data_IF_052740449178
#
_entry.id   IF_052740449178
#
_cell.length_a   1.000
_cell.length_b   1.000
_cell.length_c   1.000
_cell.angle_alpha   90.00
_cell.angle_beta   90.00
_cell.angle_gamma   90.00
#
_symmetry.space_group_name_H-M   'P 1'
#
loop_
_entity.id
_entity.type
_entity.pdbx_description
1 polymer ?
#
# COMPACT_ATOMS: atom_id res chain seq x y z
N UNK A 1 11.41 -5.28 16.18
CA UNK A 1 11.57 -6.69 15.00
C UNK A 1 12.55 -6.71 14.23
N UNK A 2 13.51 -7.66 13.92
CA UNK A 2 14.56 -7.79 13.05
C UNK A 2 14.24 -7.50 11.35
N UNK A 3 14.77 -6.77 10.53
CA UNK A 3 14.17 -6.83 9.19
C UNK A 3 14.28 -7.87 8.27
N UNK A 4 14.89 -9.00 8.75
CA UNK A 4 15.67 -10.32 7.99
C UNK A 4 14.20 -11.41 7.93
N UNK A 5 12.94 -10.41 8.20
CA UNK A 5 12.11 -12.23 8.14
C UNK A 5 10.65 -10.92 7.24
N UNK A 6 10.67 -10.07 7.12
CA UNK A 6 9.93 -9.38 6.09
C UNK A 6 10.40 -8.86 5.11
N UNK A 7 11.10 -9.30 4.31
CA UNK A 7 12.17 -8.90 2.98
C UNK A 7 12.55 -10.20 2.40
N UNK A 8 12.12 -11.60 2.86
CA UNK A 8 12.21 -12.50 2.08
C UNK A 8 11.36 -12.32 0.46
N UNK A 9 12.25 -11.85 -0.49
CA UNK A 9 10.91 -11.36 -1.45
C UNK A 9 10.05 -12.33 -1.86
N UNK A 10 9.90 -13.30 -1.80
CA UNK A 10 8.98 -14.07 -2.06
C UNK A 10 7.62 -13.67 -1.17
N UNK A 11 7.73 -13.90 0.20
CA UNK A 11 7.23 -13.65 1.39
C UNK A 11 6.66 -12.36 1.31
N UNK A 12 7.25 -11.42 0.73
CA UNK A 12 7.03 -9.72 0.59
C UNK A 12 6.39 -9.27 -0.55
N UNK A 13 6.58 -9.85 -1.60
CA UNK A 13 5.14 -9.84 -2.72
C UNK A 13 4.58 -10.78 -2.14
N UNK A 14 4.06 -11.80 -1.53
CA UNK A 14 2.70 -12.38 -0.90
C UNK A 14 1.91 -11.40 -0.55
N UNK A 15 2.77 -10.92 0.04
CA UNK A 15 1.68 -10.01 1.86
C UNK A 15 1.88 -8.31 1.23
N UNK A 16 2.60 -8.13 0.44
CA UNK A 16 1.93 -6.87 -0.46
C UNK A 16 0.94 -6.01 -0.52
N UNK A 17 0.17 -6.89 -0.61
CA UNK A 17 -0.94 -5.87 -1.05
C UNK A 17 -1.71 -5.55 0.16
N UNK A 18 -2.04 -7.18 1.13
CA UNK A 18 -1.95 -6.27 2.59
C UNK A 18 -1.49 -5.33 3.24
N UNK A 19 -0.22 -5.16 3.37
CA UNK A 19 0.58 -3.34 3.79
C UNK A 19 -0.08 -2.61 2.86
N UNK A 20 -0.33 -2.76 1.64
CA UNK A 20 -0.99 -1.78 0.85
C UNK A 20 -2.12 -1.32 1.62
N UNK A 21 -3.10 -2.07 1.42
CA UNK A 21 -4.35 -1.98 1.82
C UNK A 21 -4.29 -1.37 3.19
N UNK A 22 -3.37 -1.97 4.28
CA UNK A 22 -3.65 -0.98 5.75
C UNK A 22 -2.87 -0.20 5.58
N UNK A 23 -1.67 0.32 4.75
CA UNK A 23 -1.12 1.73 4.30
C UNK A 23 -2.46 3.24 4.28
N UNK A 24 -3.01 2.17 3.39
CA UNK A 24 -4.39 2.95 2.60
C UNK A 24 -5.05 3.65 3.51
N UNK A 25 -5.77 2.46 4.58
CA UNK A 25 -6.55 2.58 5.77
C UNK A 25 -6.03 3.73 6.90
N UNK A 26 -5.01 3.34 6.96
CA UNK A 26 -4.37 4.62 7.95
C UNK A 26 -4.50 5.83 7.51
N UNK A 27 -4.09 6.67 6.25
CA UNK A 27 -4.33 7.44 5.48
C UNK A 27 -5.06 8.30 5.53
N UNK A 28 -6.26 6.76 4.40
CA UNK A 28 -7.26 7.48 3.78
C UNK A 28 -8.48 7.41 4.59
N UNK A 29 -9.57 7.91 3.94
CA UNK A 29 -11.14 7.76 4.56
C UNK A 29 -12.22 6.50 3.99
N UNK A 30 -11.60 6.70 2.54
CA UNK A 30 -12.54 5.68 1.44
C UNK A 30 -11.66 5.35 0.25
N UNK A 31 -12.47 4.41 -0.03
CA UNK A 31 -12.21 3.95 -1.75
C UNK A 31 -11.79 5.57 -2.56
N UNK A 32 -12.97 6.25 -2.45
CA UNK A 32 -13.04 7.25 -3.30
C UNK A 32 -11.98 8.38 -3.00
N UNK A 33 -11.56 8.42 -2.05
CA UNK A 33 -10.67 9.45 -1.31
C UNK A 33 -9.30 8.88 -2.12
N UNK A 34 -8.55 7.41 -2.13
CA UNK A 34 -7.61 6.67 -2.76
C UNK A 34 -7.48 7.30 -4.21
N UNK A 35 -8.98 6.69 -5.06
CA UNK A 35 -9.07 6.82 -6.46
C UNK A 35 -8.85 8.44 -6.75
N UNK A 36 -8.99 9.30 -6.00
CA UNK A 36 -8.57 10.71 -6.37
C UNK A 36 -7.05 10.99 -6.20
N UNK A 37 -6.73 10.79 -4.60
CA UNK A 37 -5.31 10.93 -4.39
C UNK A 37 -4.22 10.20 -5.50
N UNK A 38 -4.50 9.14 -5.97
CA UNK A 38 -3.61 8.94 -6.90
C UNK A 38 -3.96 8.69 -8.54
N UNK A 39 -5.19 9.00 -8.53
CA UNK A 39 -5.63 9.65 -10.29
C UNK A 39 -6.03 8.73 -10.73
N UNK A 40 -6.47 7.85 -10.23
CA UNK A 40 -6.96 5.94 -10.33
C UNK A 40 -8.43 6.03 -10.85
N UNK A 41 -9.01 4.93 -11.31
CA UNK A 41 -10.00 4.58 -11.58
C UNK A 41 -10.78 3.95 -10.06
N UNK A 42 -12.27 4.06 -9.37
CA UNK A 42 -12.75 3.89 -8.77
C UNK A 42 -12.55 1.96 -8.05
N UNK A 43 -12.71 1.20 -9.16
CA UNK A 43 -11.96 -0.02 -8.79
C UNK A 43 -10.77 -0.22 -8.45
N UNK A 44 -9.88 0.46 -8.99
CA UNK A 44 -8.90 0.26 -8.60
C UNK A 44 -8.49 0.19 -7.35
N UNK A 45 -9.25 1.28 -6.53
CA UNK A 45 -8.37 1.82 -5.87
C UNK A 45 -9.52 1.28 -4.55
N UNK A 46 -10.55 0.43 -5.05
CA UNK A 46 -11.58 -0.71 -4.31
C UNK A 46 -10.81 -1.82 -4.03
N UNK A 47 -10.30 -2.78 -5.57
CA UNK A 47 -9.06 -3.62 -5.37
C UNK A 47 -8.09 -3.48 -3.79
N UNK A 48 -7.64 -2.20 -4.34
CA UNK A 48 -6.15 -1.87 -3.42
C UNK A 48 -6.81 -2.28 -2.11
N UNK A 49 -7.97 -1.35 -1.46
CA UNK A 49 -8.73 -1.08 -0.28
C UNK A 49 -8.96 -2.10 0.68
N UNK A 50 -9.52 -2.95 -0.36
CA UNK A 50 -9.64 -4.62 -0.23
C UNK A 50 -8.58 -5.72 -0.25
N UNK A 51 -7.83 -5.45 -0.73
CA UNK A 51 -5.99 -5.98 -0.11
C UNK A 51 -6.98 -6.90 -1.69
N UNK A 52 -7.26 -7.00 -2.73
CA UNK A 52 -7.58 -8.12 -3.54
C UNK A 52 -5.74 -7.72 -4.63
N UNK A 53 -5.41 -6.44 -4.82
CA UNK A 53 -4.51 -6.85 -5.49
C UNK A 53 -3.21 -5.39 -5.47
N UNK A 54 -2.28 -5.31 -5.81
CA UNK A 54 -1.65 -4.38 -4.88
C UNK A 54 -1.09 -2.90 -6.59
N UNK A 55 -0.62 -2.18 -6.04
CA UNK A 55 -0.25 -1.11 -7.07
C UNK A 55 1.38 -1.62 -6.95
N UNK A 56 1.82 -0.79 -8.38
CA UNK A 56 3.28 -1.36 -8.93
C UNK A 56 3.62 0.36 -9.25
N UNK A 57 5.54 0.21 -9.61
CA UNK A 57 6.36 1.08 -10.00
C UNK A 57 5.50 2.91 -10.22
N UNK A 58 5.02 3.47 -10.71
CA UNK A 58 5.16 4.92 -10.45
C UNK A 58 3.54 5.08 -9.41
N UNK A 59 3.31 4.47 -9.00
CA UNK A 59 1.84 4.39 -7.78
C UNK A 59 2.93 4.18 -6.26
N UNK A 60 3.51 3.44 -6.46
CA UNK A 60 4.21 3.46 -4.96
C UNK A 60 5.08 4.48 -5.06
N UNK A 61 6.03 4.59 -5.94
CA UNK A 61 7.14 6.38 -5.74
C UNK A 61 6.34 7.19 -5.81
N UNK A 62 5.12 7.30 -5.91
CA UNK A 62 4.44 8.64 -5.53
C UNK A 62 3.34 8.57 -4.07
N UNK A 63 3.25 7.21 -3.55
CA UNK A 63 3.10 7.24 -2.27
C UNK A 63 4.66 7.47 -0.96
N UNK A 64 5.77 7.14 -2.04
CA UNK A 64 7.21 7.74 -1.50
C UNK A 64 6.98 7.68 -0.15
N UNK A 65 7.86 8.33 0.80
CA UNK A 65 8.33 8.89 1.94
C UNK A 65 7.06 8.18 2.69
N UNK A 66 5.72 9.04 2.92
CA UNK A 66 4.71 8.07 4.04
C UNK A 66 5.20 6.50 4.15
N UNK A 67 5.17 5.78 3.01
CA UNK A 67 5.01 4.13 2.69
C UNK A 67 5.73 4.02 2.91
N UNK A 68 7.47 4.51 3.53
CA UNK A 68 8.08 3.84 3.52
C UNK A 68 8.12 3.77 5.34
N UNK A 69 7.98 4.72 5.64
CA UNK A 69 7.59 5.08 7.08
C UNK A 69 6.88 4.30 8.03
N UNK A 70 5.51 3.74 6.84
CA UNK A 70 4.26 2.76 7.64
C UNK A 70 5.05 1.67 7.68
N UNK A 71 6.04 0.75 6.50
CA UNK A 71 6.29 -0.27 6.50
C UNK A 71 7.62 -0.07 7.50
N UNK A 72 8.18 0.68 8.40
CA UNK A 72 9.24 0.69 8.69
C UNK A 72 8.36 0.79 10.84
N UNK A 73 6.93 0.95 10.55
CA UNK A 73 6.49 0.83 11.56
C UNK A 73 6.94 2.44 12.43
N UNK A 74 6.87 3.27 11.72
CA UNK A 74 7.06 4.93 12.20
C UNK A 74 6.44 5.62 12.06
N UNK A 75 5.09 5.37 11.76
CA UNK A 75 3.74 6.77 12.22
C UNK A 75 3.35 6.85 13.46
#
# INVERSE_FOLDING_TARGET
MSWSKVFEPRSFRARFAGFWSDFLHENYRNPEEVSVAFGVRYQTALNWWQGINRPSGDVVALAGRPFQDFLEGRG
#
